data_IF_944815036958
#
_entry.id   IF_944815036958
#
_cell.length_a   1.000
_cell.length_b   1.000
_cell.length_c   1.000
_cell.angle_alpha   90.00
_cell.angle_beta   90.00
_cell.angle_gamma   90.00
#
_symmetry.space_group_name_H-M   'P 1'
#
loop_
_entity.id
_entity.type
_entity.pdbx_description
1 polymer ?
#
# COMPACT_ATOMS: atom_id res chain seq x y z
N UNK A 1 -30.81 -33.73 -22.71
CA UNK A 1 -30.90 -33.14 -21.43
C UNK A 1 -29.99 -33.57 -20.15
N UNK A 2 -30.08 -35.05 -20.34
CA UNK A 2 -29.23 -35.82 -19.22
C UNK A 2 -27.57 -35.58 -19.73
N UNK A 3 -27.54 -36.06 -21.08
CA UNK A 3 -26.18 -35.98 -21.53
C UNK A 3 -25.56 -34.83 -22.16
N UNK A 4 -26.00 -33.54 -21.46
CA UNK A 4 -25.25 -32.37 -20.96
C UNK A 4 -24.40 -32.16 -20.05
N UNK A 5 -25.40 -32.74 -18.97
CA UNK A 5 -25.83 -31.79 -17.61
C UNK A 5 -24.08 -33.36 -17.24
N UNK A 6 -23.78 -34.29 -17.45
CA UNK A 6 -23.06 -35.16 -17.44
C UNK A 6 -21.64 -35.05 -18.06
N UNK A 7 -21.46 -34.54 -19.00
CA UNK A 7 -20.55 -33.80 -19.65
C UNK A 7 -20.33 -32.48 -19.14
N UNK A 8 -20.81 -32.13 -18.36
CA UNK A 8 -20.59 -30.33 -17.27
C UNK A 8 -20.57 -30.98 -16.52
N UNK A 9 -20.46 -32.11 -15.62
CA UNK A 9 -20.16 -32.47 -14.39
C UNK A 9 -18.83 -33.60 -14.59
N UNK A 10 -18.37 -33.55 -16.03
CA UNK A 10 -17.37 -34.43 -16.13
C UNK A 10 -15.64 -33.59 -16.82
N UNK A 11 -16.51 -32.46 -16.95
CA UNK A 11 -14.97 -30.95 -17.31
C UNK A 11 -14.89 -30.44 -16.23
N UNK A 12 -16.13 -30.39 -15.34
CA UNK A 12 -16.03 -29.71 -13.83
C UNK A 12 -15.62 -30.31 -12.97
N UNK A 13 -15.29 -31.73 -13.24
CA UNK A 13 -14.37 -32.85 -12.27
C UNK A 13 -12.70 -32.70 -12.90
N UNK A 14 -13.07 -32.96 -14.43
CA UNK A 14 -11.62 -32.98 -15.39
C UNK A 14 -10.79 -31.54 -14.68
N UNK A 15 -11.70 -30.27 -14.42
CA UNK A 15 -10.86 -28.90 -14.13
C UNK A 15 -10.42 -29.30 -12.91
N UNK A 16 -11.15 -29.71 -11.85
CA UNK A 16 -10.50 -29.73 -10.52
C UNK A 16 -9.17 -30.63 -10.01
N UNK A 17 -9.21 -31.58 -11.23
CA UNK A 17 -8.08 -32.64 -11.26
C UNK A 17 -6.75 -31.96 -11.68
N UNK A 18 -6.76 -30.88 -12.66
CA UNK A 18 -5.67 -30.36 -12.78
C UNK A 18 -4.88 -29.72 -11.92
N UNK A 19 -3.95 -29.96 -11.25
CA UNK A 19 -2.76 -29.84 -10.26
C UNK A 19 -2.32 -28.13 -11.31
N UNK A 20 -2.60 -27.01 -10.21
CA UNK A 20 -2.40 -26.02 -10.69
C UNK A 20 -0.43 -26.15 -11.30
N UNK A 21 -0.15 -25.13 -12.60
CA UNK A 21 1.16 -25.04 -13.29
C UNK A 21 1.61 -24.86 -12.08
N UNK A 22 2.94 -25.40 -12.18
CA UNK A 22 4.06 -25.30 -10.85
C UNK A 22 4.23 -23.84 -10.98
N UNK A 23 4.51 -22.79 -10.22
CA UNK A 23 4.51 -21.79 -10.06
C UNK A 23 6.53 -21.21 -11.32
N UNK A 24 6.17 -20.34 -11.86
CA UNK A 24 7.21 -19.98 -12.79
C UNK A 24 8.49 -19.48 -11.88
N UNK A 25 9.58 -20.25 -12.10
CA UNK A 25 10.25 -18.39 -11.13
C UNK A 25 10.66 -17.47 -11.87
N UNK A 26 10.91 -17.13 -10.36
CA UNK A 26 10.51 -15.20 -10.47
C UNK A 26 11.80 -14.94 -11.61
N UNK A 27 11.08 -13.73 -12.03
CA UNK A 27 11.83 -12.98 -12.85
C UNK A 27 12.70 -12.08 -12.46
N UNK A 28 13.82 -11.56 -13.33
CA UNK A 28 15.06 -10.68 -12.52
C UNK A 28 14.32 -9.69 -12.35
N UNK A 29 12.96 -8.85 -12.94
CA UNK A 29 12.04 -7.87 -12.67
C UNK A 29 11.38 -8.03 -10.88
N UNK A 30 11.47 -9.57 -10.30
CA UNK A 30 10.05 -9.70 -9.35
C UNK A 30 11.61 -10.29 -8.27
N UNK A 31 12.88 -10.57 -8.55
CA UNK A 31 13.93 -10.54 -7.46
C UNK A 31 14.71 -9.56 -6.84
N UNK A 32 15.08 -8.43 -8.20
CA UNK A 32 15.77 -7.34 -8.17
C UNK A 32 15.03 -6.12 -7.99
N UNK A 33 14.03 -5.57 -9.21
CA UNK A 33 13.78 -4.83 -9.40
C UNK A 33 12.44 -3.91 -8.74
N UNK A 34 11.16 -5.08 -8.52
CA UNK A 34 10.24 -4.92 -7.60
C UNK A 34 10.49 -4.72 -5.97
N UNK A 35 11.25 -5.24 -5.41
CA UNK A 35 11.84 -5.25 -4.31
C UNK A 35 12.30 -4.30 -3.98
N UNK A 36 12.94 -3.50 -4.54
CA UNK A 36 13.65 -2.08 -4.67
C UNK A 36 12.71 -1.03 -5.18
N UNK A 37 11.40 -0.99 -5.86
CA UNK A 37 10.62 -0.23 -5.91
C UNK A 37 9.73 0.18 -5.05
N UNK A 38 9.29 -1.49 -4.55
CA UNK A 38 8.49 -1.79 -3.01
C UNK A 38 9.78 -0.61 -1.72
N UNK A 39 10.58 -0.44 -1.58
CA UNK A 39 11.38 -0.37 -0.59
C UNK A 39 10.99 1.03 -0.98
N UNK A 40 11.18 1.94 -1.91
CA UNK A 40 10.82 3.34 -2.21
C UNK A 40 9.66 3.82 -1.71
N UNK A 41 8.97 3.24 -2.65
CA UNK A 41 7.34 3.48 -2.25
C UNK A 41 6.89 3.01 -0.29
N UNK A 42 7.30 2.22 0.30
CA UNK A 42 7.31 2.15 1.71
C UNK A 42 7.40 3.31 2.34
N UNK A 43 8.81 3.28 2.40
CA UNK A 43 9.90 4.47 2.93
C UNK A 43 9.29 5.71 2.20
N UNK A 44 8.68 6.10 1.49
CA UNK A 44 8.30 7.33 1.08
C UNK A 44 6.51 7.81 1.71
N UNK A 45 6.12 6.53 1.85
CA UNK A 45 4.46 6.66 2.73
C UNK A 45 5.30 6.51 4.29
N UNK A 46 5.91 5.98 4.81
CA UNK A 46 6.38 6.07 5.98
C UNK A 46 7.11 7.23 7.01
N UNK A 47 7.96 7.88 6.13
CA UNK A 47 8.54 9.43 5.86
C UNK A 47 7.31 9.93 5.93
N UNK A 48 6.85 10.18 5.19
CA UNK A 48 5.59 11.07 5.30
C UNK A 48 4.87 11.36 5.91
N UNK A 49 4.29 10.21 6.26
CA UNK A 49 3.03 10.29 7.44
C UNK A 49 3.74 9.66 8.63
N UNK A 50 5.18 10.26 8.85
CA UNK A 50 5.71 10.21 9.91
C UNK A 50 6.50 11.65 10.12
N UNK A 51 6.56 12.74 9.51
CA UNK A 51 6.72 13.97 9.22
C UNK A 51 5.36 14.70 9.44
N UNK A 52 4.54 14.34 8.67
CA UNK A 52 2.75 15.15 8.58
C UNK A 52 2.67 14.69 10.15
N UNK A 53 2.62 13.49 11.19
CA UNK A 53 2.03 13.26 12.87
C UNK A 53 2.80 14.32 13.46
N UNK A 54 3.71 14.52 13.04
CA UNK A 54 5.33 15.78 13.91
C UNK A 54 4.16 17.27 14.08
N UNK A 55 4.04 17.36 12.72
CA UNK A 55 3.97 18.87 12.32
C UNK A 55 2.54 19.05 12.80
N UNK A 56 1.29 18.43 12.52
CA UNK A 56 0.22 18.19 13.07
C UNK A 56 -0.14 17.81 14.54
N UNK A 57 0.97 17.80 15.20
CA UNK A 57 0.74 17.37 16.74
C UNK A 57 0.21 18.31 17.54
N UNK A 58 -1.10 17.74 17.57
CA UNK A 58 -1.92 18.69 18.43
C UNK A 58 -1.35 18.49 20.06
N UNK A 59 -1.52 20.12 20.82
CA UNK A 59 -0.44 20.15 22.31
C UNK A 59 -1.56 18.85 23.29
N UNK A 60 -3.15 18.95 22.86
CA UNK A 60 -3.62 17.95 23.93
C UNK A 60 -3.19 16.35 23.78
N UNK A 61 -2.80 15.89 22.82
CA UNK A 61 -1.86 14.66 22.38
C UNK A 61 -0.82 14.06 22.64
N UNK A 62 -0.06 15.60 22.80
CA UNK A 62 0.97 14.87 23.64
C UNK A 62 2.20 14.03 22.08
N UNK A 63 2.92 13.64 23.04
CA UNK A 63 3.85 12.27 22.13
C UNK A 63 3.08 10.95 21.44
N UNK A 64 1.53 11.13 22.39
CA UNK A 64 1.29 9.88 21.83
C UNK A 64 0.92 9.71 20.13
N UNK A 65 0.43 10.99 19.61
CA UNK A 65 -0.15 11.04 18.35
C UNK A 65 1.20 10.48 17.72
N UNK A 66 1.77 11.43 17.43
CA UNK A 66 3.36 10.96 16.39
C UNK A 66 3.69 9.25 16.56
N UNK A 67 3.65 8.92 18.26
CA UNK A 67 4.23 7.63 18.51
C UNK A 67 3.59 6.60 17.89
N UNK A 68 2.19 6.23 18.14
CA UNK A 68 0.65 5.75 17.61
C UNK A 68 0.29 5.78 16.21
N UNK A 69 0.89 6.52 15.26
CA UNK A 69 0.83 6.82 13.60
C UNK A 69 1.85 6.09 13.41
N UNK A 70 3.27 6.37 14.05
CA UNK A 70 4.44 5.58 13.46
C UNK A 70 4.53 4.20 13.25
N UNK A 71 3.86 3.90 14.59
CA UNK A 71 3.63 2.31 14.78
C UNK A 71 2.67 1.65 14.16
N UNK A 72 1.10 2.37 14.13
CA UNK A 72 0.48 1.68 12.98
C UNK A 72 0.99 1.85 11.74
N UNK A 73 1.52 2.85 10.97
CA UNK A 73 2.12 3.36 10.10
C UNK A 73 3.14 1.93 9.34
N UNK A 74 4.17 1.54 10.04
CA UNK A 74 4.80 0.71 9.61
C UNK A 74 4.21 -1.04 9.97
N UNK A 75 3.25 -0.68 10.86
CA UNK A 75 2.61 -2.24 10.97
C UNK A 75 2.05 -2.50 9.77
N UNK A 76 0.98 -1.66 8.95
CA UNK A 76 0.36 -1.31 8.12
C UNK A 76 0.84 -1.65 6.86
N UNK A 77 2.06 -1.02 6.75
CA UNK A 77 3.39 -0.97 5.50
C UNK A 77 4.10 -2.46 5.27
N UNK A 78 4.63 -2.96 6.26
CA UNK A 78 4.49 -4.31 6.93
C UNK A 78 3.76 -5.39 6.06
N UNK A 79 2.54 -5.35 6.92
CA UNK A 79 1.37 -6.30 6.64
C UNK A 79 1.02 -6.15 4.92
N UNK A 80 1.47 -5.61 4.12
CA UNK A 80 0.70 -5.37 2.81
C UNK A 80 1.86 -5.36 1.90
N UNK A 81 3.16 -5.08 1.99
CA UNK A 81 4.17 -5.07 1.37
C UNK A 81 5.49 -6.10 1.94
N UNK A 82 5.51 -6.76 2.26
CA UNK A 82 6.22 -8.10 3.11
C UNK A 82 6.23 -8.85 1.93
N UNK A 83 5.61 -9.69 1.19
CA UNK A 83 5.56 -10.65 0.13
C UNK A 83 6.42 -9.92 -0.91
N UNK A 84 6.65 -8.68 -1.39
CA UNK A 84 7.29 -8.16 -2.08
C UNK A 84 8.63 -7.87 -1.66
N UNK A 85 9.05 -6.84 -0.85
CA UNK A 85 10.27 -6.88 -0.05
C UNK A 85 10.91 -7.01 1.06
N UNK A 86 10.51 -7.57 1.47
CA UNK A 86 10.28 -7.76 3.36
C UNK A 86 10.07 -7.15 4.24
N UNK A 87 9.59 -5.46 3.69
CA UNK A 87 9.17 -4.25 4.23
C UNK A 87 10.57 -4.17 5.04
N UNK A 88 11.35 -3.64 4.67
CA UNK A 88 12.53 -2.78 5.41
C UNK A 88 12.41 -1.53 6.03
N UNK A 89 12.00 -0.61 4.91
CA UNK A 89 11.42 0.45 4.70
C UNK A 89 12.39 1.41 5.86
N UNK A 90 13.78 0.93 6.38
CA UNK A 90 15.00 1.72 6.98
C UNK A 90 16.34 0.66 6.64
N UNK A 91 17.24 1.48 6.58
CA UNK A 91 19.03 1.43 6.07
C UNK A 91 19.00 0.31 8.28
N UNK A 92 19.09 0.68 9.01
CA UNK A 92 19.04 -0.52 10.05
C UNK A 92 18.92 -1.64 10.08
N UNK A 93 17.15 -1.74 9.46
CA UNK A 93 16.62 -3.20 9.61
C UNK A 93 17.39 -3.95 8.51
N UNK A 94 17.74 -3.50 7.42
CA UNK A 94 18.44 -4.08 5.72
C UNK A 94 19.76 -4.54 6.54
N UNK A 95 20.55 -3.65 7.26
CA UNK A 95 21.57 -4.15 7.95
C UNK A 95 21.11 -5.25 8.79
N UNK A 96 20.81 -5.11 9.87
CA UNK A 96 20.43 -6.03 10.88
C UNK A 96 20.04 -7.56 10.00
N UNK A 97 18.92 -7.59 8.86
CA UNK A 97 18.81 -8.63 8.43
C UNK A 97 19.56 -9.27 7.49
N UNK A 98 20.79 -8.34 6.62
CA UNK A 98 21.53 -8.92 6.13
C UNK A 98 22.45 -9.57 7.16
N UNK A 99 22.71 -9.14 8.39
CA UNK A 99 24.11 -9.67 8.82
C UNK A 99 22.83 -10.87 9.87
N UNK A 100 21.95 -11.08 10.08
CA UNK A 100 21.37 -12.08 10.19
C UNK A 100 21.45 -13.59 9.39
N UNK A 101 21.87 -12.99 7.92
CA UNK A 101 21.56 -14.22 7.00
C UNK A 101 20.62 -14.07 5.82
N UNK A 102 19.59 -13.26 6.43
CA UNK A 102 17.82 -13.17 6.22
C UNK A 102 18.13 -12.25 4.34
N UNK A 103 18.84 -11.76 3.75
CA UNK A 103 19.72 -11.25 2.91
C UNK A 103 20.66 -11.39 1.93
N UNK A 104 20.78 -11.22 0.88
CA UNK A 104 22.28 -10.95 0.00
C UNK A 104 22.75 -10.01 0.28
N UNK A 105 24.72 -9.93 0.02
CA UNK A 105 24.88 -8.72 0.42
C UNK A 105 24.59 -7.67 -0.81
N UNK A 106 24.69 -8.53 -2.12
CA UNK A 106 24.12 -7.73 -3.65
C UNK A 106 22.92 -7.23 -3.55
N UNK A 107 22.17 -6.95 -2.91
CA UNK A 107 20.52 -6.55 -2.55
C UNK A 107 20.80 -5.16 -1.37
N UNK A 108 21.19 -4.86 -0.61
CA UNK A 108 21.59 -4.39 0.52
C UNK A 108 21.88 -2.76 -0.15
N UNK A 109 22.80 -3.08 -1.18
CA UNK A 109 23.04 -1.24 -1.58
C UNK A 109 21.98 -0.58 -1.88
N UNK A 110 21.34 -1.94 -3.01
CA UNK A 110 19.71 -1.26 -3.74
C UNK A 110 18.81 -0.80 -2.86
N UNK A 111 18.63 -1.36 -2.09
CA UNK A 111 17.83 -1.39 -1.06
C UNK A 111 17.66 -0.20 0.18
N UNK A 112 19.45 0.54 0.45
CA UNK A 112 19.84 1.68 1.01
C UNK A 112 19.00 3.31 0.17
N UNK A 113 19.94 2.63 -1.06
CA UNK A 113 19.67 3.91 -2.53
C UNK A 113 18.17 4.08 -2.14
N UNK A 114 17.07 2.89 -2.59
CA UNK A 114 15.75 3.14 -2.77
C UNK A 114 15.28 3.55 -1.73
N UNK A 115 15.43 3.03 -0.28
CA UNK A 115 14.60 4.09 1.25
C UNK A 115 15.08 5.33 1.14
N UNK A 116 16.18 5.96 0.76
CA UNK A 116 16.97 7.06 0.77
C UNK A 116 16.27 7.85 -0.40
N UNK A 117 16.00 7.80 -1.27
CA UNK A 117 15.07 8.19 -2.30
C UNK A 117 13.49 8.03 -1.63
N UNK A 118 13.28 6.97 -1.44
CA UNK A 118 11.76 6.89 -1.21
C UNK A 118 11.69 8.02 0.17
N UNK A 119 12.33 7.98 0.69
CA UNK A 119 12.55 9.34 2.07
C UNK A 119 12.56 10.59 1.74
N UNK A 120 13.16 10.99 0.67
CA UNK A 120 13.22 12.36 -0.32
C UNK A 120 11.75 12.86 -0.99
N UNK A 121 11.49 11.52 -0.98
CA UNK A 121 10.39 12.32 -1.64
C UNK A 121 9.14 11.79 -0.90
N UNK A 122 8.98 11.28 0.26
CA UNK A 122 8.24 11.39 1.36
C UNK A 122 8.05 12.64 2.27
N UNK A 123 9.36 13.44 2.00
CA UNK A 123 9.26 14.48 2.64
C UNK A 123 8.26 15.99 1.78
N UNK A 124 8.16 15.67 0.52
CA UNK A 124 7.49 17.04 -0.35
C UNK A 124 6.28 16.57 -0.64
N UNK A 125 5.41 15.58 -0.03
CA UNK A 125 4.09 15.38 -0.88
C UNK A 125 2.91 15.94 0.04
N UNK A 126 1.67 16.21 -0.43
CA UNK A 126 0.25 16.15 0.29
C UNK A 126 -0.54 15.50 -0.17
N UNK A 127 -1.80 16.06 0.56
CA UNK A 127 -2.91 15.35 0.32
C UNK A 127 -3.51 14.02 -0.12
N UNK A 128 -2.95 14.21 -1.60
CA UNK A 128 -3.05 13.06 -2.54
C UNK A 128 -1.93 11.50 -2.26
N UNK A 129 -1.20 11.80 -1.34
CA UNK A 129 -0.66 10.96 -1.05
C UNK A 129 -0.73 9.72 -0.14
N UNK A 130 -2.33 10.55 0.89
CA UNK A 130 -2.77 9.59 1.88
C UNK A 130 -3.99 9.30 1.15
N UNK A 131 -4.70 9.67 0.17
CA UNK A 131 -5.45 8.65 -0.18
C UNK A 131 -4.89 7.65 -1.36
N UNK A 132 -3.79 7.83 -1.50
CA UNK A 132 -3.09 7.25 -2.41
C UNK A 132 -2.62 5.91 -1.55
N UNK A 133 -2.48 5.93 -0.19
CA UNK A 133 -1.71 5.43 0.68
C UNK A 133 -3.09 4.11 1.48
N UNK A 134 -4.15 4.33 1.29
CA UNK A 134 -5.07 4.03 1.71
C UNK A 134 -5.69 3.00 0.79
N UNK A 135 -6.04 3.40 -0.65
CA UNK A 135 -6.09 3.01 -1.45
C UNK A 135 -5.08 1.82 -1.91
N UNK A 136 -3.97 2.18 -2.03
CA UNK A 136 -2.94 1.44 -1.94
C UNK A 136 -2.95 -0.07 -1.20
N UNK A 137 -3.43 0.32 0.06
CA UNK A 137 -3.69 -0.74 1.18
C UNK A 137 -4.36 -1.93 0.78
N UNK A 138 -5.87 -0.87 0.19
CA UNK A 138 -7.00 -1.78 -0.02
C UNK A 138 -6.56 -2.48 -1.25
N UNK A 139 -6.30 -2.20 -2.25
CA UNK A 139 -5.58 -2.92 -3.24
C UNK A 139 -4.34 -4.19 -2.97
N UNK A 140 -3.49 -3.88 -2.20
CA UNK A 140 -3.04 -5.19 -2.21
C UNK A 140 -3.88 -5.85 -1.12
N UNK A 141 -4.51 -5.60 0.17
CA UNK A 141 -5.47 -6.95 0.89
C UNK A 141 -6.33 -7.20 0.57
N UNK A 142 -7.07 -6.42 -0.70
CA UNK A 142 -8.63 -6.95 -0.93
C UNK A 142 -8.48 -7.33 -2.75
N UNK A 143 -7.11 -7.19 -3.61
CA UNK A 143 -7.53 -7.65 -4.98
C UNK A 143 -5.87 -8.66 -5.13
N UNK A 144 -4.73 -7.62 -4.41
CA UNK A 144 -3.75 -9.30 -5.00
C UNK A 144 -3.67 -9.98 -4.68
N UNK A 145 -3.60 -11.43 -5.25
CA UNK A 145 -3.74 -12.21 -4.94
C UNK A 145 -2.73 -13.29 -3.68
N UNK A 146 -1.05 -12.25 -3.64
CA UNK A 146 -0.42 -13.00 -2.81
C UNK A 146 -0.25 -12.07 -1.50
N UNK A 147 -0.82 -11.33 -1.13
CA UNK A 147 -1.37 -10.61 -0.01
C UNK A 147 -2.40 -10.37 0.68
N UNK A 148 -3.45 -11.37 0.01
CA UNK A 148 -5.26 -11.23 0.31
C UNK A 148 -4.96 -11.25 1.67
N UNK A 149 -5.80 -11.15 2.49
CA UNK A 149 -6.03 -11.39 4.08
C UNK A 149 -7.33 -11.21 4.64
N UNK A 150 -8.12 -11.74 5.36
CA UNK A 150 -9.43 -12.08 5.97
C UNK A 150 -9.42 -10.52 7.11
N UNK A 151 -8.07 -10.37 7.49
CA UNK A 151 -7.65 -9.08 8.43
C UNK A 151 -8.02 -7.55 7.14
N UNK A 152 -8.44 -7.62 5.69
CA UNK A 152 -8.42 -7.02 5.53
C UNK A 152 -9.29 -5.16 5.57
N UNK A 153 -10.30 -5.78 6.53
CA UNK A 153 -11.04 -4.16 7.18
C UNK A 153 -10.36 -3.53 8.23
N UNK A 154 -9.68 -4.56 9.03
CA UNK A 154 -8.72 -4.08 10.03
C UNK A 154 -7.77 -3.08 9.45
N UNK A 155 -6.79 -3.84 8.68
CA UNK A 155 -5.73 -2.97 8.22
C UNK A 155 -6.10 -1.80 7.58
N UNK A 156 -7.12 -1.44 6.45
CA UNK A 156 -7.67 -0.30 5.76
C UNK A 156 -8.37 0.62 7.23
N UNK A 157 -8.73 0.14 8.53
CA UNK A 157 -8.94 0.83 9.35
C UNK A 157 -7.70 1.21 9.97
N UNK A 158 -6.62 1.01 10.38
CA UNK A 158 -5.55 1.13 10.65
C UNK A 158 -4.78 2.34 10.01
N UNK A 159 -5.13 2.07 8.57
CA UNK A 159 -4.44 3.39 7.64
C UNK A 159 -5.66 4.33 7.23
N UNK A 160 -6.42 4.29 7.69
CA UNK A 160 -7.67 5.51 8.12
C UNK A 160 -6.93 6.26 9.50
N UNK A 161 -7.35 5.74 10.13
CA UNK A 161 -6.25 5.98 11.54
C UNK A 161 -4.77 6.94 11.80
N UNK A 162 -4.16 6.18 10.82
CA UNK A 162 -2.83 7.16 10.93
C UNK A 162 -3.10 8.33 10.07
N UNK A 163 -3.73 8.12 8.80
CA UNK A 163 -4.40 8.96 8.05
C UNK A 163 -5.11 10.46 8.65
N UNK A 164 -5.72 9.88 9.44
CA UNK A 164 -6.55 11.60 10.45
C UNK A 164 -5.61 11.81 11.38
N UNK A 165 -5.01 10.84 11.92
CA UNK A 165 -4.17 11.50 13.46
C UNK A 165 -2.83 12.16 12.84
N UNK A 166 -2.40 11.75 11.32
CA UNK A 166 -1.42 12.51 10.52
C UNK A 166 -2.10 13.94 9.90
N UNK A 167 -2.66 13.84 8.77
CA UNK A 167 -3.47 14.96 8.25
C UNK A 167 -4.64 15.65 8.53
N UNK A 168 -4.93 15.72 9.92
CA UNK A 168 -6.28 16.02 10.01
C UNK A 168 -6.23 17.89 10.08
N UNK A 169 -5.29 18.38 10.32
CA UNK A 169 -5.50 19.83 10.31
C UNK A 169 -4.88 20.57 8.21
N UNK A 170 -4.66 19.42 8.05
CA UNK A 170 -4.00 19.84 6.37
C UNK A 170 -5.41 20.22 5.18
N UNK A 171 -6.39 19.08 5.68
CA UNK A 171 -7.45 19.03 4.89
C UNK A 171 -8.83 18.36 6.08
N UNK A 172 -9.09 18.03 6.98
CA UNK A 172 -10.25 17.22 7.64
C UNK A 172 -10.14 15.55 7.51
N UNK A 173 -9.09 15.36 6.54
CA UNK A 173 -8.52 13.95 6.17
C UNK A 173 -10.22 13.23 5.69
N UNK A 174 -10.33 13.66 4.93
CA UNK A 174 -11.96 13.50 4.27
C UNK A 174 -11.72 11.86 3.24
N UNK A 175 -10.21 11.93 2.68
CA UNK A 175 -9.94 10.40 1.76
C UNK A 175 -11.19 9.85 1.03
N UNK A 176 -12.52 10.36 0.76
CA UNK A 176 -14.01 10.13 0.18
C UNK A 176 -14.61 11.19 0.02
N UNK A 177 -15.02 11.61 -1.64
CA UNK A 177 -15.68 12.70 -2.03
C UNK A 177 -17.29 12.50 -1.32
N UNK A 178 -17.64 11.58 -0.52
CA UNK A 178 -19.15 11.35 -0.22
C UNK A 178 -19.20 11.52 0.95
N UNK A 179 -17.72 11.34 1.76
CA UNK A 179 -17.59 11.67 3.50
C UNK A 179 -17.37 13.16 3.34
N UNK A 180 -16.98 14.12 2.59
CA UNK A 180 -16.78 15.55 2.10
C UNK A 180 -18.16 15.99 1.82
N UNK A 181 -18.74 15.37 0.84
CA UNK A 181 -20.24 15.82 -0.03
C UNK A 181 -21.28 16.14 1.45
N UNK A 182 -21.66 15.18 2.13
CA UNK A 182 -22.63 15.16 2.98
C UNK A 182 -22.72 16.38 3.90
N UNK A 183 -21.63 16.83 4.68
CA UNK A 183 -21.53 17.87 5.76
C UNK A 183 -21.99 18.90 4.59
N UNK A 184 -21.12 18.96 3.42
CA UNK A 184 -20.81 20.38 3.16
C UNK A 184 -22.36 20.61 2.54
N UNK A 185 -23.59 19.64 1.93
CA UNK A 185 -24.99 20.25 1.80
C UNK A 185 -25.56 20.35 2.99
N UNK A 186 -24.86 19.97 3.84
CA UNK A 186 -25.69 19.89 4.95
C UNK A 186 -25.71 21.18 6.16
N UNK A 187 -24.53 21.71 5.85
CA UNK A 187 -24.13 23.48 6.90
C UNK A 187 -23.65 24.04 5.45
N UNK A 188 -24.17 24.04 4.35
CA UNK A 188 -24.22 24.80 3.14
C UNK A 188 -22.72 25.23 2.93
N UNK A 189 -21.55 25.12 3.00
CA UNK A 189 -20.16 25.53 3.17
C UNK A 189 -19.73 24.40 2.31
N UNK A 190 -19.04 25.18 0.88
CA UNK A 190 -18.47 24.72 -0.05
C UNK A 190 -16.94 25.01 -0.39
N UNK A 191 -16.47 25.88 0.26
CA UNK A 191 -15.37 26.42 0.34
C UNK A 191 -14.18 25.76 -0.18
N UNK A 192 -13.26 25.57 -1.14
CA UNK A 192 -12.59 24.38 -1.64
C UNK A 192 -12.63 23.01 -1.27
N UNK A 193 -14.04 23.02 -1.73
CA UNK A 193 -14.58 21.53 -1.82
C UNK A 193 -14.29 20.75 -2.94
N UNK A 194 -13.50 21.07 -3.90
CA UNK A 194 -13.22 20.60 -5.08
C UNK A 194 -12.23 19.59 -4.99
N UNK A 195 -11.22 20.18 -3.68
CA UNK A 195 -9.81 19.46 -3.37
C UNK A 195 -10.42 17.80 -3.10
N UNK A 196 -11.70 17.93 -2.44
CA UNK A 196 -11.97 16.93 -1.87
C UNK A 196 -12.45 15.20 -2.72
N UNK A 197 -12.60 15.73 -4.35
CA UNK A 197 -12.89 15.31 -5.18
C UNK A 197 -11.12 14.87 -6.10
N UNK A 198 -11.02 15.86 -6.49
CA UNK A 198 -9.39 15.62 -7.27
C UNK A 198 -8.20 14.97 -6.18
N UNK A 199 -8.11 15.39 -5.18
CA UNK A 199 -7.09 14.65 -4.17
C UNK A 199 -7.56 13.02 -4.31
N UNK A 200 -8.73 12.86 -4.08
CA UNK A 200 -8.90 10.97 -3.81
C UNK A 200 -9.16 10.56 -5.14
N UNK A 201 -9.45 10.62 -6.16
CA UNK A 201 -9.53 10.71 -7.62
C UNK A 201 -7.98 10.61 -7.70
N UNK A 202 -6.98 11.58 -7.48
CA UNK A 202 -5.67 11.31 -7.82
C UNK A 202 -5.25 10.27 -7.44
N UNK A 203 -5.17 10.34 -5.86
CA UNK A 203 -4.63 8.93 -4.98
C UNK A 203 -5.19 8.14 -5.52
N UNK A 204 -6.32 7.59 -5.81
CA UNK A 204 -6.91 6.26 -6.17
C UNK A 204 -5.90 5.88 -7.59
N UNK A 205 -6.01 6.84 -8.79
CA UNK A 205 -5.42 6.55 -9.92
C UNK A 205 -4.15 6.43 -9.74
N UNK A 206 -3.10 7.17 -8.68
CA UNK A 206 -1.65 6.74 -8.87
C UNK A 206 -1.59 5.35 -8.26
N UNK A 207 -2.28 5.16 -7.33
CA UNK A 207 -2.45 3.63 -6.53
C UNK A 207 -2.43 2.63 -7.34
N UNK A 208 -3.25 2.97 -8.26
CA UNK A 208 -3.78 1.96 -9.26
C UNK A 208 -2.88 1.46 -10.18
N UNK A 209 -1.96 2.65 -11.17
CA UNK A 209 -1.30 2.79 -11.35
C UNK A 209 0.26 1.62 -10.88
N UNK A 210 0.81 2.19 -9.56
CA UNK A 210 1.59 2.10 -9.11
C UNK A 210 1.38 0.11 -8.99
N UNK A 211 0.32 -0.31 -8.50
CA UNK A 211 -0.24 -1.82 -8.32
C UNK A 211 -0.25 -2.66 -9.68
N UNK A 212 -0.67 -2.01 -10.77
CA UNK A 212 -0.58 -2.47 -12.03
C UNK A 212 0.52 -2.81 -12.96
N UNK A 213 1.47 -1.54 -12.34
CA UNK A 213 2.65 -1.65 -13.18
C UNK A 213 3.85 -2.12 -12.53
N UNK A 214 3.33 -1.81 -10.81
CA UNK A 214 5.14 -2.16 -10.43
C UNK A 214 4.66 -3.10 -9.51
N UNK A 215 3.79 -2.80 -8.27
CA UNK A 215 3.74 -3.57 -7.53
C UNK A 215 3.13 -5.07 -7.08
N UNK A 216 2.21 -5.30 -8.34
CA UNK A 216 0.74 -6.48 -8.03
C UNK A 216 1.45 -7.39 -8.41
N UNK A 217 0.82 -8.90 -8.08
CA UNK A 217 1.26 -10.11 -8.72
C UNK A 217 0.97 -10.30 -9.89
N UNK A 218 1.85 -11.33 -10.79
CA UNK A 218 1.37 -11.60 -11.89
C UNK A 218 0.15 -11.70 -12.95
N UNK A 219 -0.78 -11.59 -12.18
CA UNK A 219 -1.89 -11.68 -12.44
C UNK A 219 -2.54 -10.56 -12.87
N UNK A 220 -2.52 -9.35 -12.02
CA UNK A 220 -2.38 -7.87 -11.69
C UNK A 220 -1.62 -6.80 -12.86
N UNK A 221 -0.21 -7.52 -13.02
CA UNK A 221 0.44 -6.40 -13.28
C UNK A 221 0.25 -6.30 -15.09
N UNK A 222 0.10 -5.31 -15.51
CA UNK A 222 -0.17 -5.41 -17.17
C UNK A 222 1.80 -5.48 -18.13
N UNK A 223 2.53 -4.88 -16.71
CA UNK A 223 3.76 -4.77 -17.70
C UNK A 223 4.47 -6.14 -16.77
N UNK A 224 5.37 -6.23 -18.07
CA UNK A 224 6.67 -7.81 -17.27
C UNK A 224 6.07 -8.94 -16.50
N UNK A 225 4.94 -9.57 -17.31
CA UNK A 225 3.89 -10.73 -16.70
C UNK A 225 5.31 -11.88 -16.98
N UNK A 226 5.74 -12.69 -16.40
CA UNK A 226 6.19 -13.80 -16.47
C UNK A 226 5.40 -15.36 -16.97
#
# INVERSE_FOLDING_TARGET
MGEEKMEMEDSTLMEKGRKPPAPKPPNKYETLFQPCLAETVGTMFFVFVGCVSVIENVPAAGRLQPALVHGLAVAVLVAVMDNISGSHFNPPFTIAIYLCGGMELMMVGPYLVSQLIGGLFGAIFGEVAMTCLVTMVVLLVAVNSKTKTPLAPFLVGCTVIVNVLAGGDISGTCLNPARAFGPALMTNYWTYHWVYWVGPIGGGLVAAALLRLILGDDKLRVVMKS
#
